data_IF_720742557260
#
_entry.id   IF_720742557260
#
_cell.length_a   1.000
_cell.length_b   1.000
_cell.length_c   1.000
_cell.angle_alpha   90.00
_cell.angle_beta   90.00
_cell.angle_gamma   90.00
#
_symmetry.space_group_name_H-M   'P 1'
#
loop_
_entity.id
_entity.type
_entity.pdbx_description
1 polymer ?
#
# COMPACT_ATOMS: atom_id res chain seq x y z
N UNK A 1 16.56 0.40 -1.95
CA UNK A 1 15.45 0.88 -2.14
C UNK A 1 14.26 0.61 -2.41
N UNK A 2 13.10 1.40 -1.30
CA UNK A 2 11.42 0.96 -1.82
C UNK A 2 11.10 2.07 -2.54
N UNK A 3 10.50 2.20 -3.26
CA UNK A 3 9.20 3.18 -3.85
C UNK A 3 8.09 2.85 -3.64
N UNK A 4 7.32 3.63 -3.71
CA UNK A 4 6.16 3.47 -3.74
C UNK A 4 4.56 4.30 -4.17
N UNK A 5 4.31 4.13 -5.54
CA UNK A 5 3.95 4.78 -6.05
C UNK A 5 1.87 5.11 -5.82
N UNK A 6 0.88 5.60 -6.29
CA UNK A 6 -0.29 5.44 -6.37
C UNK A 6 -0.52 5.20 -7.56
N UNK A 7 0.27 5.24 -8.97
CA UNK A 7 0.05 4.79 -9.83
C UNK A 7 1.49 4.55 -10.36
N UNK A 8 1.45 3.97 -11.56
CA UNK A 8 2.52 2.81 -12.41
C UNK A 8 3.21 4.06 -13.72
N UNK A 9 2.65 5.03 -13.52
CA UNK A 9 3.67 6.00 -14.24
C UNK A 9 4.87 5.92 -14.60
N UNK A 10 5.47 6.38 -13.27
CA UNK A 10 6.61 6.47 -12.53
C UNK A 10 7.51 5.59 -13.30
N UNK A 11 6.95 3.98 -13.21
CA UNK A 11 7.92 3.11 -13.52
C UNK A 11 8.46 2.55 -14.92
N UNK A 12 9.02 3.18 -15.38
CA UNK A 12 9.57 2.87 -16.45
C UNK A 12 10.49 3.98 -16.61
N UNK A 13 10.51 4.65 -16.33
CA UNK A 13 11.68 6.10 -16.27
C UNK A 13 12.63 5.68 -14.79
N UNK A 14 12.09 5.47 -13.81
CA UNK A 14 12.78 5.46 -12.76
C UNK A 14 13.78 4.10 -12.38
N UNK A 15 12.73 2.90 -13.19
CA UNK A 15 13.71 1.43 -12.84
C UNK A 15 14.67 1.53 -14.36
N UNK A 16 14.59 2.32 -14.66
CA UNK A 16 15.61 2.60 -16.18
C UNK A 16 17.06 3.48 -15.20
N UNK A 17 16.85 4.86 -14.55
CA UNK A 17 17.82 5.48 -13.69
C UNK A 17 18.21 4.16 -12.46
N UNK A 18 17.26 3.08 -12.03
CA UNK A 18 18.07 2.73 -10.89
C UNK A 18 18.86 1.39 -11.21
N UNK A 19 18.46 0.90 -12.37
CA UNK A 19 19.35 0.39 -13.45
C UNK A 19 20.47 0.80 -13.50
N UNK A 20 20.70 1.80 -14.32
CA UNK A 20 21.97 2.48 -14.32
C UNK A 20 22.82 3.16 -13.17
N UNK A 21 21.96 3.35 -12.31
CA UNK A 21 22.72 3.65 -11.01
C UNK A 21 23.56 2.77 -10.04
N UNK A 22 22.93 0.99 -10.44
CA UNK A 22 23.61 0.15 -9.91
C UNK A 22 22.45 -0.22 -8.53
N UNK A 23 21.83 0.28 -8.30
CA UNK A 23 21.14 0.74 -6.91
C UNK A 23 20.30 -0.65 -7.25
N UNK A 24 19.68 -1.39 -6.15
CA UNK A 24 18.36 -2.51 -6.03
C UNK A 24 16.97 -2.13 -5.82
N UNK A 25 16.11 -1.57 -6.25
CA UNK A 25 14.85 -0.95 -6.27
C UNK A 25 13.82 -1.98 -6.11
N UNK A 26 12.90 -2.02 -4.86
CA UNK A 26 11.80 -2.23 -4.87
C UNK A 26 10.41 -1.46 -5.08
N UNK A 27 9.74 -1.65 -6.29
CA UNK A 27 8.64 -0.79 -6.64
C UNK A 27 7.23 -1.38 -6.22
N UNK A 28 6.14 -0.73 -5.58
CA UNK A 28 5.43 -0.95 -5.27
C UNK A 28 4.01 0.01 -5.73
N UNK A 29 2.90 -0.79 -5.66
CA UNK A 29 1.94 0.66 -6.24
C UNK A 29 0.52 -0.03 -4.99
N UNK A 30 0.25 1.53 -4.63
CA UNK A 30 -0.34 1.52 -3.69
C UNK A 30 -1.96 1.59 -4.31
N UNK A 31 -3.02 0.41 -3.94
CA UNK A 31 -4.33 0.86 -4.29
C UNK A 31 -5.15 1.01 -3.21
N UNK A 32 -6.44 1.40 -3.57
CA UNK A 32 -7.68 1.07 -2.84
C UNK A 32 -8.31 -0.43 -2.60
N UNK A 33 -8.53 -0.89 -1.84
CA UNK A 33 -8.78 -2.38 -1.74
C UNK A 33 -10.36 -2.66 -1.14
N UNK A 34 -10.87 -3.21 -1.20
CA UNK A 34 -12.27 -3.94 -0.47
C UNK A 34 -12.78 -5.18 -0.25
N UNK A 35 -12.95 -5.88 0.48
CA UNK A 35 -12.87 -7.36 0.54
C UNK A 35 -14.02 -7.85 -0.51
N UNK A 36 -15.25 -7.13 -0.81
CA UNK A 36 -16.32 -7.83 -2.07
C UNK A 36 -17.14 -6.42 -1.70
N UNK A 37 -17.70 -5.81 -0.76
CA UNK A 37 -18.55 -4.86 -0.64
C UNK A 37 -18.08 -3.12 -1.08
N UNK A 38 -18.67 -2.42 -2.08
CA UNK A 38 -18.47 -1.12 -2.08
C UNK A 38 -19.03 -0.14 -1.05
N UNK A 39 -19.84 -0.67 -0.52
CA UNK A 39 -20.37 0.55 0.57
C UNK A 39 -18.92 0.51 2.06
N UNK A 40 -18.31 -0.30 1.79
CA UNK A 40 -17.29 -0.49 2.77
C UNK A 40 -16.35 0.77 2.57
N UNK A 41 -15.50 1.22 3.32
CA UNK A 41 -14.50 2.25 3.22
C UNK A 41 -13.43 1.71 2.48
N UNK A 42 -12.73 1.83 1.78
CA UNK A 42 -11.48 1.30 0.94
C UNK A 42 -10.10 1.01 1.57
N UNK A 43 -9.99 0.41 1.97
CA UNK A 43 -8.11 -0.17 2.62
C UNK A 43 -7.57 0.22 2.03
N UNK A 44 -6.35 1.49 1.92
CA UNK A 44 -5.56 1.09 1.08
C UNK A 44 -4.25 -0.12 1.08
N UNK A 45 -3.94 -0.78 0.31
CA UNK A 45 -2.84 -2.07 0.16
C UNK A 45 -1.18 -1.48 -0.91
N UNK A 46 -0.54 -2.02 -0.49
CA UNK A 46 0.43 -1.85 -1.42
C UNK A 46 1.09 -3.26 -1.90
N UNK A 47 1.31 -3.30 -3.77
CA UNK A 47 1.70 -4.31 -4.28
C UNK A 47 3.00 -4.38 -4.53
N UNK A 48 3.51 -5.34 -4.27
CA UNK A 48 5.13 -5.66 -4.34
C UNK A 48 5.15 -6.66 -5.18
N UNK A 49 5.77 -6.45 -6.63
CA UNK A 49 5.74 -7.86 -7.41
C UNK A 49 7.53 -7.96 -6.98
N UNK A 50 7.55 -9.31 -6.80
CA UNK A 50 8.74 -10.17 -6.57
C UNK A 50 9.33 -10.50 -7.42
N UNK A 51 9.23 -9.91 -9.00
CA UNK A 51 9.88 -10.67 -10.35
C UNK A 51 9.06 -10.17 -11.34
N UNK A 52 9.45 -9.83 -12.79
CA UNK A 52 9.27 -9.67 -13.74
C UNK A 52 7.31 -10.00 -14.01
N UNK A 53 7.53 -11.38 -13.27
CA UNK A 53 6.19 -12.36 -13.98
C UNK A 53 5.09 -10.99 -12.91
N UNK A 54 5.22 -10.76 -11.43
CA UNK A 54 4.44 -9.60 -10.53
C UNK A 54 4.61 -8.52 -10.98
N UNK A 55 5.03 -8.12 -12.01
CA UNK A 55 5.32 -6.35 -12.72
C UNK A 55 3.93 -6.71 -13.48
N UNK A 56 3.83 -7.74 -14.27
CA UNK A 56 2.47 -7.77 -15.37
C UNK A 56 1.32 -7.93 -14.07
N UNK A 57 1.10 -8.60 -13.16
CA UNK A 57 0.10 -8.76 -12.26
C UNK A 57 -0.29 -7.50 -11.50
N UNK A 58 0.67 -7.05 -11.16
CA UNK A 58 0.32 -5.34 -10.15
C UNK A 58 -0.16 -4.99 -11.42
N UNK A 59 0.57 -4.57 -12.42
CA UNK A 59 0.07 -3.79 -13.43
C UNK A 59 -1.33 -4.28 -14.03
N UNK A 60 -2.18 -5.35 -13.97
CA UNK A 60 -3.33 -5.65 -14.41
C UNK A 60 -3.93 -5.58 -13.48
N UNK A 61 -3.46 -5.11 -11.79
CA UNK A 61 -4.49 -4.85 -10.77
C UNK A 61 -4.63 -3.88 -11.00
N UNK A 62 -3.82 -2.50 -11.28
CA UNK A 62 -4.21 -1.29 -11.22
C UNK A 62 -4.75 -0.80 -12.45
N UNK A 63 -5.04 -1.44 -13.41
CA UNK A 63 -6.21 -1.23 -14.54
C UNK A 63 -7.83 -1.54 -13.96
N UNK A 64 -7.53 -3.14 -13.10
CA UNK A 64 -8.82 -3.52 -13.09
C UNK A 64 -9.00 -2.71 -11.79
N UNK A 65 -8.10 -1.94 -11.12
CA UNK A 65 -9.22 -1.25 -10.19
C UNK A 65 -9.74 0.17 -10.46
N UNK A 66 -8.83 0.92 -11.08
CA UNK A 66 -9.45 2.25 -12.14
C UNK A 66 -10.52 1.96 -13.27
N UNK A 67 -10.73 0.65 -13.66
CA UNK A 67 -11.70 0.34 -14.58
C UNK A 67 -12.86 -0.06 -13.91
N UNK A 68 -12.75 -0.36 -12.42
CA UNK A 68 -14.17 -1.32 -11.76
C UNK A 68 -14.56 -0.22 -11.10
N UNK A 69 -15.98 -0.55 -11.36
CA UNK A 69 -16.85 0.37 -10.24
C UNK A 69 -16.45 0.80 -8.87
N UNK A 70 -16.72 2.16 -8.32
CA UNK A 70 -15.77 2.52 -6.81
C UNK A 70 -14.19 2.99 -7.16
N UNK A 71 -13.58 2.50 -8.28
CA UNK A 71 -12.02 2.87 -8.61
C UNK A 71 -11.72 2.07 -7.56
N UNK A 72 -11.75 1.18 -6.63
CA UNK A 72 -11.28 0.46 -6.02
C UNK A 72 -11.12 -1.41 -6.62
N UNK A 73 -10.26 -2.18 -6.14
CA UNK A 73 -9.94 -3.43 -6.14
C UNK A 73 -10.40 -4.38 -5.13
N UNK A 74 -11.32 -4.90 -5.64
CA UNK A 74 -12.17 -5.97 -5.03
C UNK A 74 -11.35 -7.58 -4.71
N UNK A 75 -10.70 -7.92 -3.68
CA UNK A 75 -10.41 -8.68 -3.08
C UNK A 75 -10.93 -10.50 -3.41
N UNK A 76 -12.25 -10.30 -3.35
CA UNK A 76 -12.88 -11.45 -3.26
C UNK A 76 -12.64 -11.72 -5.00
N UNK A 77 -12.67 -11.35 -5.98
CA UNK A 77 -12.58 -10.97 -7.41
C UNK A 77 -11.36 -11.87 -7.89
N UNK A 78 -9.83 -12.20 -7.06
CA UNK A 78 -8.44 -12.24 -7.25
C UNK A 78 -8.78 -13.83 -6.88
N UNK A 79 -8.30 -14.46 -8.11
CA UNK A 79 -8.22 -15.58 -7.92
C UNK A 79 -7.37 -16.45 -7.33
N UNK A 80 -7.48 -17.39 -6.83
CA UNK A 80 -6.27 -17.98 -5.83
C UNK A 80 -4.89 -18.93 -7.21
N UNK A 81 -3.81 -18.12 -6.43
CA UNK A 81 -2.64 -18.01 -7.27
C UNK A 81 -2.43 -16.97 -7.81
N UNK A 82 -3.16 -16.16 -8.20
CA UNK A 82 -3.19 -14.96 -8.90
C UNK A 82 -1.79 -13.81 -8.38
N UNK A 83 -1.83 -13.79 -7.19
CA UNK A 83 -0.96 -13.01 -6.08
C UNK A 83 0.03 -13.71 -5.70
N UNK A 84 0.26 -15.14 -6.13
CA UNK A 84 1.81 -15.67 -5.88
C UNK A 84 3.51 -14.50 -5.94
N UNK A 85 3.23 -14.06 -6.51
CA UNK A 85 4.19 -13.13 -7.33
C UNK A 85 4.10 -11.88 -6.81
N UNK A 86 3.67 -11.67 -6.43
CA UNK A 86 3.04 -10.54 -5.14
C UNK A 86 3.43 -10.42 -3.50
N UNK A 87 3.69 -9.60 -2.69
CA UNK A 87 3.57 -9.94 -1.59
C UNK A 87 2.94 -8.29 -1.31
N UNK A 88 2.27 -8.57 -0.12
CA UNK A 88 1.00 -7.33 0.19
C UNK A 88 1.61 -6.68 1.37
N UNK A 89 1.86 -5.17 1.27
CA UNK A 89 2.04 -4.71 2.45
C UNK A 89 0.86 -3.87 3.07
N UNK A 90 0.64 -4.32 3.98
CA UNK A 90 -0.47 -3.53 4.52
C UNK A 90 0.34 -1.83 5.15
N UNK A 91 0.04 -0.54 5.12
CA UNK A 91 0.70 0.56 5.45
C UNK A 91 0.17 0.71 6.78
N UNK A 92 1.11 1.55 7.28
CA UNK A 92 0.74 1.95 8.76
C UNK A 92 -0.46 2.87 8.74
N UNK A 93 -0.67 4.13 8.23
CA UNK A 93 -2.23 4.56 7.90
C UNK A 93 -2.89 4.14 6.58
N UNK A 94 -3.92 4.75 6.61
CA UNK A 94 -4.92 4.68 5.69
C UNK A 94 -5.17 3.11 5.54
N UNK A 95 -4.82 1.98 6.04
CA UNK A 95 -5.35 0.72 5.93
C UNK A 95 -6.30 0.19 6.50
N UNK A 96 -6.84 -1.00 6.46
CA UNK A 96 -8.17 -1.45 7.07
C UNK A 96 -8.06 -1.12 8.55
N UNK A 97 -6.85 -1.57 8.96
CA UNK A 97 -6.80 -1.54 10.38
C UNK A 97 -6.90 0.07 11.28
N UNK A 98 -6.27 0.66 10.70
CA UNK A 98 -6.21 1.93 10.57
C UNK A 98 -7.62 2.96 10.45
N UNK A 99 -8.30 2.30 9.57
CA UNK A 99 -10.13 2.70 9.31
C UNK A 99 -10.65 2.06 9.78
N UNK A 100 -10.53 0.91 10.46
CA UNK A 100 -11.12 0.53 12.03
C UNK A 100 -11.36 1.35 12.97
N UNK A 101 -10.06 1.44 13.49
CA UNK A 101 -10.05 2.56 14.59
C UNK A 101 -10.55 3.96 14.52
N UNK A 102 -10.41 4.61 13.73
CA UNK A 102 -10.74 6.10 13.38
C UNK A 102 -11.93 6.00 12.46
N UNK A 103 -12.40 5.08 11.89
CA UNK A 103 -13.51 5.36 11.13
C UNK A 103 -14.66 4.25 11.30
N UNK A 104 -14.91 3.70 12.97
CA UNK A 104 -15.75 2.73 13.29
C UNK A 104 -15.96 1.73 12.60
N UNK A 105 -14.88 0.51 12.09
CA UNK A 105 -14.74 -0.37 11.60
C UNK A 105 -15.38 -0.99 10.62
N UNK A 106 -15.61 0.16 9.43
CA UNK A 106 -16.12 0.35 8.37
C UNK A 106 -15.05 -0.64 7.06
N UNK A 107 -14.61 -1.08 7.40
CA UNK A 107 -13.68 -2.23 6.45
C UNK A 107 -13.43 -3.31 6.93
N UNK A 108 -13.83 -4.61 6.39
CA UNK A 108 -13.73 -5.96 6.55
C UNK A 108 -12.58 -6.31 5.14
N UNK A 109 -11.68 -7.28 6.01
CA UNK A 109 -10.85 -7.29 4.77
C UNK A 109 -9.84 -7.90 5.62
N UNK A 110 -9.82 -9.27 4.78
CA UNK A 110 -8.94 -10.79 5.12
C UNK A 110 -7.64 -10.83 4.08
N UNK A 111 -6.96 -11.37 4.82
CA UNK A 111 -5.60 -11.46 3.65
C UNK A 111 -4.96 -12.60 3.64
N UNK A 112 -5.33 -13.78 4.82
CA UNK A 112 -4.72 -14.85 4.95
C UNK A 112 -4.16 -16.15 3.82
N UNK A 113 -4.69 -15.64 2.98
CA UNK A 113 -4.39 -16.58 1.55
C UNK A 113 -3.42 -16.24 0.70
N UNK A 114 -2.72 -15.07 1.00
CA UNK A 114 -1.91 -14.06 0.58
C UNK A 114 -0.30 -13.99 1.14
N UNK A 115 0.29 -13.50 0.82
CA UNK A 115 2.16 -13.24 1.31
C UNK A 115 1.82 -11.67 1.67
N UNK A 116 1.69 -11.67 2.79
CA UNK A 116 1.27 -10.27 3.71
C UNK A 116 2.11 -9.89 4.59
N UNK A 117 2.93 -8.31 4.77
CA UNK A 117 2.98 -8.05 6.23
C UNK A 117 2.82 -7.08 6.33
N UNK A 118 2.68 -6.27 7.67
CA UNK A 118 2.30 -4.90 8.29
C UNK A 118 3.40 -3.80 8.50
N UNK A 119 2.98 -2.84 7.50
CA UNK A 119 4.00 -1.55 7.94
C UNK A 119 3.89 -0.71 9.63
N UNK A 120 4.68 -1.06 10.25
CA UNK A 120 4.80 -0.40 11.54
C UNK A 120 5.75 0.74 11.47
N UNK A 121 5.03 2.51 11.78
CA UNK A 121 5.90 3.35 11.66
C UNK A 121 5.69 4.00 13.33
N UNK A 122 6.86 4.83 13.81
CA UNK A 122 6.86 5.73 14.58
C UNK A 122 6.74 6.83 14.61
N UNK A 123 5.65 8.23 14.03
CA UNK A 123 6.34 9.39 13.45
C UNK A 123 6.17 10.20 14.76
N UNK A 124 6.04 9.26 15.65
CA UNK A 124 5.88 10.23 17.42
C UNK A 124 4.04 11.13 16.99
N UNK A 125 3.49 10.74 16.14
CA UNK A 125 2.16 11.29 16.17
C UNK A 125 1.15 10.71 17.82
N UNK A 126 -0.05 11.67 18.02
CA UNK A 126 -0.78 11.04 19.07
C UNK A 126 -1.15 9.85 18.89
N UNK A 127 -1.91 9.43 17.93
CA UNK A 127 -2.68 8.32 17.29
C UNK A 127 -1.58 7.16 16.61
N UNK A 128 -0.64 7.17 16.92
CA UNK A 128 0.43 5.63 16.34
C UNK A 128 0.43 4.69 16.96
N UNK A 129 0.32 4.73 18.50
CA UNK A 129 0.02 4.13 20.15
C UNK A 129 -0.88 2.76 19.72
N UNK A 130 -2.17 3.62 19.24
CA UNK A 130 -3.49 3.23 18.79
C UNK A 130 -3.51 1.69 17.76
N UNK A 131 -2.75 2.09 16.47
CA UNK A 131 -2.42 1.70 15.55
C UNK A 131 -1.31 -0.14 15.67
N UNK A 132 -0.25 0.83 16.44
CA UNK A 132 0.58 -0.15 16.95
C UNK A 132 0.40 -1.16 17.90
N UNK A 133 -0.52 -0.70 18.72
CA UNK A 133 -1.56 -1.92 19.35
C UNK A 133 -2.26 -2.79 19.31
N UNK A 134 -3.26 -2.47 18.11
CA UNK A 134 -3.81 -3.24 17.46
C UNK A 134 -3.13 -4.30 16.85
N UNK A 135 -1.96 -3.82 16.13
CA UNK A 135 -0.56 -4.38 15.32
C UNK A 135 -0.22 -6.00 16.03
N UNK A 136 0.07 -5.37 17.91
CA UNK A 136 0.34 -6.35 18.46
C UNK A 136 -0.52 -7.29 19.09
N UNK A 137 -1.93 -6.77 19.10
CA UNK A 137 -2.83 -7.80 19.37
C UNK A 137 -3.10 -8.51 18.55
N UNK A 138 -2.89 -8.36 16.95
CA UNK A 138 -3.25 -9.10 16.09
C UNK A 138 -1.93 -10.25 16.12
N UNK A 139 -1.03 -10.28 16.53
CA UNK A 139 0.44 -10.75 16.58
C UNK A 139 0.70 -11.42 15.03
N UNK A 140 0.81 -10.12 14.33
CA UNK A 140 0.89 -10.18 12.99
C UNK A 140 2.29 -9.74 12.54
N UNK A 141 3.08 -10.48 11.46
CA UNK A 141 4.46 -10.07 10.86
C UNK A 141 4.30 -8.51 10.93
N UNK A 142 5.60 -7.86 11.54
CA UNK A 142 5.71 -6.40 11.41
C UNK A 142 6.42 -5.78 10.64
N UNK A 143 6.88 -4.94 9.92
CA UNK A 143 8.21 -4.79 9.09
C UNK A 143 8.20 -3.00 9.67
N UNK A 144 9.48 -2.57 10.23
CA UNK A 144 9.28 -1.36 10.66
C UNK A 144 9.79 -0.35 9.43
N UNK A 145 9.40 0.52 9.35
CA UNK A 145 9.17 1.44 8.32
C UNK A 145 8.96 2.86 8.45
N UNK A 146 9.67 4.02 7.77
CA UNK A 146 9.13 5.01 7.77
C UNK A 146 8.50 5.93 6.35
N UNK A 147 7.52 6.68 6.21
CA UNK A 147 7.49 7.07 5.02
C UNK A 147 8.12 8.43 4.69
N UNK A 148 8.87 8.69 3.67
CA UNK A 148 9.31 9.58 3.27
C UNK A 148 8.61 10.32 1.78
N UNK A 149 7.74 11.78 2.04
CA UNK A 149 7.19 12.16 0.81
C UNK A 149 8.06 13.14 0.61
N UNK A 150 9.27 13.88 0.81
CA UNK A 150 9.75 15.01 0.19
C UNK A 150 11.69 14.62 0.50
N UNK A 151 12.56 15.05 0.16
CA UNK A 151 14.16 15.07 0.04
C UNK A 151 14.10 15.56 1.48
N UNK A 152 14.40 17.30 1.57
CA UNK A 152 14.65 17.73 2.14
C UNK A 152 13.39 18.80 3.64
N UNK A 153 13.88 18.47 4.84
CA UNK A 153 12.56 19.16 5.39
C UNK A 153 12.39 20.49 5.40
N UNK A 154 13.15 21.05 4.55
CA UNK A 154 12.50 22.78 4.16
C UNK A 154 11.57 22.42 2.67
N UNK A 155 11.49 21.05 2.31
CA UNK A 155 10.05 21.14 1.34
C UNK A 155 9.09 20.84 1.92
N UNK A 156 8.92 20.89 2.90
CA UNK A 156 7.48 20.70 4.20
C UNK A 156 6.19 21.51 3.44
N UNK A 157 6.66 22.82 3.74
CA UNK A 157 5.68 23.86 3.19
C UNK A 157 5.22 23.81 1.82
N UNK A 158 5.92 23.27 1.19
CA UNK A 158 5.81 22.63 -0.34
C UNK A 158 4.55 21.66 -0.65
N UNK A 159 5.18 20.10 -0.09
CA UNK A 159 3.87 19.46 0.44
C UNK A 159 3.34 19.36 0.66
N UNK A 160 3.21 20.63 1.79
CA UNK A 160 1.72 20.58 2.53
C UNK A 160 0.50 21.23 1.26
N UNK A 161 1.05 22.59 0.72
CA UNK A 161 0.40 23.13 -0.34
C UNK A 161 -0.07 22.15 -1.42
N UNK A 162 0.84 21.42 -1.84
CA UNK A 162 0.74 20.07 -3.13
C UNK A 162 -0.24 19.50 -2.51
N UNK A 163 -0.65 18.68 -0.90
CA UNK A 163 -1.74 18.09 -0.84
C UNK A 163 -2.78 19.02 -0.28
N UNK A 164 -3.13 20.31 -0.70
CA UNK A 164 -3.89 21.03 -0.16
C UNK A 164 -4.60 21.17 -1.26
N UNK A 165 -4.38 21.44 -2.42
CA UNK A 165 -4.78 21.51 -3.95
C UNK A 165 -5.45 19.98 -4.34
#
# INVERSE_FOLDING_TARGET
MILVEDNFYGFRIINQAFLHAEIPMVYGVRLPVVQSNLSEKPSKLIFFPKNNKGVGVVRNLYTKCYTSEGECLHLSDIEKGQLDEVSIGVPFYDSYIFNNIFNFGLCDLSLDEFDHFYMEENNKHPFDFQISSALKKLKVKTEKCKSIYYRNKDDFEAFQMYKAV
#
